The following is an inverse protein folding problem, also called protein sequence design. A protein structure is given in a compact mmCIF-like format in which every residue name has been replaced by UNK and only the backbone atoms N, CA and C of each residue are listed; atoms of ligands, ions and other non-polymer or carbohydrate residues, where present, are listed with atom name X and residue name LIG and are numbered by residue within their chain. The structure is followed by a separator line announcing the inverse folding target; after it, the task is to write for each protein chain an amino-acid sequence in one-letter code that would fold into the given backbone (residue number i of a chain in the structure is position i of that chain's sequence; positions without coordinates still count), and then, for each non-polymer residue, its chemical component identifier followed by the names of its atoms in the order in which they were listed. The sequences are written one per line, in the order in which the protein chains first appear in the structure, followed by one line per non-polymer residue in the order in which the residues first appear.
data_IF_497747475986
#
_entry.id   IF_497747475986
#
_cell.length_a   1.000
_cell.length_b   1.000
_cell.length_c   1.000
_cell.angle_alpha   90.00
_cell.angle_beta   90.00
_cell.angle_gamma   90.00
#
_symmetry.space_group_name_H-M   'P 1'
#
loop_
_entity.id
_entity.type
_entity.pdbx_description
1 polymer ?
#
# COMPACT_ATOMS: atom_id res chain seq x y z
N UNK A 1 -11.08 13.72 58.10
CA UNK A 1 -12.11 13.12 59.31
C UNK A 1 -12.72 13.85 59.49
N UNK A 2 -13.97 14.17 59.48
CA UNK A 2 -14.70 14.95 59.96
C UNK A 2 -15.37 14.64 61.56
N UNK A 3 -15.04 15.12 63.04
CA UNK A 3 -15.31 14.84 63.80
C UNK A 3 -16.41 15.79 64.49
N UNK A 4 -17.72 15.42 64.38
CA UNK A 4 -18.85 16.48 65.12
C UNK A 4 -19.23 15.28 66.18
N UNK A 5 -19.34 16.23 67.39
CA UNK A 5 -19.80 15.31 68.88
C UNK A 5 -21.10 15.93 68.85
N UNK A 6 -21.61 16.86 68.22
CA UNK A 6 -23.13 17.46 68.53
C UNK A 6 -24.04 16.57 67.78
N UNK A 7 -24.08 16.31 66.83
CA UNK A 7 -25.41 16.25 65.47
C UNK A 7 -25.28 14.98 64.95
N UNK A 8 -26.55 14.41 64.78
CA UNK A 8 -26.72 13.01 64.09
C UNK A 8 -27.03 12.83 62.60
N UNK A 9 -26.90 14.47 62.25
CA UNK A 9 -27.30 13.99 61.31
C UNK A 9 -26.17 15.29 59.98
N UNK A 10 -25.27 14.59 59.50
CA UNK A 10 -24.21 15.16 58.27
C UNK A 10 -25.13 15.30 56.95
N UNK A 11 -24.73 16.56 56.28
CA UNK A 11 -25.60 16.65 54.73
C UNK A 11 -23.58 16.39 53.96
N UNK A 12 -22.93 15.58 53.33
CA UNK A 12 -22.51 16.09 51.81
C UNK A 12 -22.61 15.89 50.80
N UNK A 13 -21.95 17.13 50.39
CA UNK A 13 -22.14 17.46 49.00
C UNK A 13 -20.70 17.81 48.54
N UNK A 14 -20.79 16.88 46.89
CA UNK A 14 -19.90 16.93 46.29
C UNK A 14 -20.19 17.05 44.70
N UNK A 15 -19.15 18.28 44.09
CA UNK A 15 -18.99 18.87 43.32
C UNK A 15 -18.07 19.22 42.34
N UNK A 16 -17.91 19.03 40.98
CA UNK A 16 -16.68 19.26 40.27
C UNK A 16 -16.60 20.53 40.88
N UNK A 17 -15.85 21.56 40.92
CA UNK A 17 -15.27 22.65 40.71
C UNK A 17 -14.96 23.66 38.89
N UNK A 18 -16.24 24.19 38.49
CA UNK A 18 -15.83 24.37 37.27
C UNK A 18 -15.07 25.76 36.90
N UNK A 19 -14.21 25.24 36.22
CA UNK A 19 -13.58 26.86 36.13
C UNK A 19 -14.20 27.67 34.91
N UNK A 20 -14.30 28.66 35.56
CA UNK A 20 -15.15 29.92 34.65
C UNK A 20 -15.02 30.09 33.48
N UNK A 21 -13.72 30.19 33.01
CA UNK A 21 -12.79 30.63 31.36
C UNK A 21 -13.09 29.01 30.44
N UNK A 22 -13.59 28.31 30.78
CA UNK A 22 -14.11 26.94 30.17
C UNK A 22 -15.46 26.34 29.66
N UNK A 23 -16.40 26.84 30.82
CA UNK A 23 -17.42 26.49 30.49
C UNK A 23 -18.29 25.52 31.21
N UNK A 24 -19.48 24.57 31.15
CA UNK A 24 -20.07 23.78 32.28
C UNK A 24 -18.90 22.71 32.08
N UNK A 25 -18.96 22.20 33.08
CA UNK A 25 -17.54 20.68 32.83
C UNK A 25 -18.53 19.46 33.00
N UNK A 26 -18.95 18.89 32.29
CA UNK A 26 -19.36 17.33 31.66
C UNK A 26 -18.63 16.50 31.71
N UNK A 27 -17.29 16.25 32.25
CA UNK A 27 -16.27 15.03 32.07
C UNK A 27 -16.21 14.53 33.54
N UNK A 28 -16.91 14.56 34.19
CA UNK A 28 -16.66 14.02 35.13
C UNK A 28 -17.90 13.18 36.02
N UNK A 29 -18.09 12.22 36.12
CA UNK A 29 -19.62 11.56 36.73
C UNK A 29 -19.18 11.14 37.86
N UNK A 30 -19.88 11.57 38.80
CA UNK A 30 -19.59 10.94 40.78
C UNK A 30 -20.53 10.18 40.99
N UNK A 31 -20.15 9.05 40.79
CA UNK A 31 -21.35 7.96 41.75
C UNK A 31 -20.77 7.95 42.80
N UNK A 32 -21.87 8.13 43.92
CA UNK A 32 -21.70 7.30 45.17
C UNK A 32 -22.37 5.70 45.60
N UNK A 33 -21.40 5.11 46.35
CA UNK A 33 -21.43 3.62 46.52
C UNK A 33 -23.08 3.42 46.98
N UNK A 34 -24.21 4.43 47.78
CA UNK A 34 -25.44 3.78 47.79
C UNK A 34 -26.61 4.79 46.93
N UNK A 35 -27.65 3.95 46.60
CA UNK A 35 -28.76 4.57 46.29
C UNK A 35 -28.68 5.88 45.82
N UNK A 36 -28.28 6.19 45.08
CA UNK A 36 -28.59 7.55 44.29
C UNK A 36 -29.01 8.50 42.85
N UNK A 37 -29.95 8.57 42.85
CA UNK A 37 -31.39 9.73 41.80
C UNK A 37 -30.66 11.08 41.95
N UNK A 38 -29.95 11.36 41.03
CA UNK A 38 -29.33 12.69 41.01
C UNK A 38 -28.69 12.69 39.64
N UNK A 39 -28.97 14.26 38.64
CA UNK A 39 -28.07 14.75 37.63
C UNK A 39 -27.09 15.59 38.06
N UNK A 40 -25.69 16.11 37.20
CA UNK A 40 -24.47 16.47 37.86
C UNK A 40 -24.44 17.72 37.99
N UNK A 41 -25.43 18.83 38.88
CA UNK A 41 -25.28 19.74 39.39
C UNK A 41 -25.05 20.19 40.66
N UNK A 42 -25.56 18.94 41.68
CA UNK A 42 -25.28 19.09 43.22
C UNK A 42 -25.16 17.17 44.13
N UNK A 43 -24.64 17.05 44.08
CA UNK A 43 -24.52 15.54 44.40
C UNK A 43 -24.84 15.93 46.58
N UNK A 44 -25.66 15.94 46.85
CA UNK A 44 -25.94 15.93 48.49
C UNK A 44 -26.64 14.93 48.61
N UNK A 45 -26.08 14.05 49.78
CA UNK A 45 -26.21 13.02 50.21
C UNK A 45 -25.99 12.88 51.77
N UNK A 46 -27.27 12.25 52.33
CA UNK A 46 -27.34 12.04 54.24
C UNK A 46 -26.71 10.62 54.34
N UNK A 47 -25.55 10.84 54.91
CA UNK A 47 -25.25 8.92 54.99
C UNK A 47 -25.00 9.44 57.02
N UNK A 48 -25.77 8.24 57.34
CA UNK A 48 -25.36 8.29 58.91
C UNK A 48 -24.53 6.67 58.97
N UNK A 49 -23.28 6.54 57.82
CA UNK A 49 -22.37 5.35 57.52
C UNK A 49 -21.47 6.44 56.97
N UNK A 50 -19.92 5.62 58.18
CA UNK A 50 -19.02 6.32 58.02
C UNK A 50 -17.96 5.12 57.44
N UNK A 51 -17.76 5.41 56.14
CA UNK A 51 -17.00 4.51 54.99
C UNK A 51 -17.64 4.27 54.16
N UNK A 52 -18.37 5.03 53.40
CA UNK A 52 -18.93 5.28 51.94
C UNK A 52 -17.97 5.84 51.11
N UNK A 53 -17.99 4.93 50.21
CA UNK A 53 -16.88 5.59 49.15
C UNK A 53 -17.37 6.01 47.74
N UNK A 54 -17.43 6.76 47.05
CA UNK A 54 -17.49 7.91 46.30
C UNK A 54 -16.31 7.16 44.98
N UNK A 55 -17.33 6.92 43.46
CA UNK A 55 -16.15 6.27 42.12
C UNK A 55 -16.67 8.07 41.74
N UNK A 56 -15.16 7.74 40.75
CA UNK A 56 -15.07 9.41 39.82
C UNK A 56 -15.12 8.16 38.48
N UNK A 57 -16.09 8.95 37.69
CA UNK A 57 -16.25 7.90 35.90
C UNK A 57 -16.07 9.31 35.30
N UNK A 58 -14.34 9.14 34.78
CA UNK A 58 -14.31 9.84 33.93
C UNK A 58 -15.20 10.07 32.31
N UNK A 59 -15.37 11.08 31.67
CA UNK A 59 -15.97 10.95 30.41
C UNK A 59 -14.88 10.43 29.59
N UNK A 60 -15.68 9.28 28.84
CA UNK A 60 -14.56 8.17 27.41
C UNK A 60 -13.99 9.30 26.82
N UNK A 61 -12.64 9.27 27.12
CA UNK A 61 -11.18 10.18 26.34
C UNK A 61 -11.17 11.72 26.93
N UNK A 62 -11.42 11.82 28.18
CA UNK A 62 -11.14 12.80 29.11
C UNK A 62 -10.11 12.25 29.94
N UNK A 63 -8.83 13.49 29.60
CA UNK A 63 -7.97 13.53 30.42
C UNK A 63 -7.31 14.67 30.81
N UNK A 64 -7.20 15.28 31.58
CA UNK A 64 -6.72 16.74 32.65
C UNK A 64 -7.35 16.61 33.65
N UNK A 65 -6.69 17.40 35.02
CA UNK A 65 -7.00 17.90 36.25
C UNK A 65 -8.77 18.57 36.25
N UNK A 66 -8.81 17.60 36.97
CA UNK A 66 -10.19 18.51 37.88
C UNK A 66 -10.35 18.44 39.07
N UNK A 67 -10.84 19.73 39.97
CA UNK A 67 -10.51 20.22 41.50
C UNK A 67 -12.30 19.70 42.08
N UNK A 68 -11.89 18.70 42.91
CA UNK A 68 -13.45 18.55 43.48
C UNK A 68 -13.49 18.91 44.98
N UNK A 69 -14.48 19.47 45.06
CA UNK A 69 -14.88 20.40 46.22
C UNK A 69 -15.92 19.05 47.12
N UNK A 70 -15.51 19.28 48.17
CA UNK A 70 -16.08 18.15 49.32
C UNK A 70 -17.07 19.45 50.00
N UNK A 71 -17.90 19.25 50.49
CA UNK A 71 -18.38 20.08 51.62
C UNK A 71 -19.55 19.12 52.53
N UNK A 72 -19.91 19.19 53.58
CA UNK A 72 -20.24 18.89 54.67
C UNK A 72 -20.86 20.10 55.45
N UNK A 73 -21.73 20.17 55.93
CA UNK A 73 -23.00 20.43 56.67
C UNK A 73 -24.06 20.34 57.50
N UNK A 74 -23.78 20.99 58.30
CA UNK A 74 -25.28 20.20 59.26
C UNK A 74 -26.03 21.55 59.59
N UNK A 75 -26.80 21.75 60.59
CA UNK A 75 -27.88 23.06 60.68
C UNK A 75 -27.58 24.47 60.86
N UNK A 76 -26.49 23.99 61.57
CA UNK A 76 -25.37 25.15 62.11
C UNK A 76 -23.86 25.53 61.25
N UNK A 77 -23.27 24.70 61.06
CA UNK A 77 -22.08 25.17 60.55
C UNK A 77 -21.64 24.09 58.88
N UNK A 78 -20.86 24.78 57.97
CA UNK A 78 -20.36 24.03 57.09
C UNK A 78 -18.85 24.54 56.83
N UNK A 79 -18.24 23.04 56.18
CA UNK A 79 -17.06 22.86 55.80
C UNK A 79 -16.75 22.32 54.63
N UNK A 80 -15.66 23.05 53.79
CA UNK A 80 -15.27 22.27 52.45
C UNK A 80 -13.82 22.10 52.46
N UNK A 81 -13.50 21.09 51.63
CA UNK A 81 -11.91 20.68 51.04
C UNK A 81 -12.02 20.89 49.99
N UNK A 82 -11.11 20.85 49.06
CA UNK A 82 -11.07 20.72 47.72
C UNK A 82 -9.83 19.69 47.74
N UNK A 83 -9.73 18.84 46.43
CA UNK A 83 -8.75 17.95 45.99
C UNK A 83 -8.95 17.91 44.30
N UNK A 84 -7.18 17.76 44.08
CA UNK A 84 -7.74 17.52 42.42
C UNK A 84 -7.79 16.33 42.30
N UNK A 85 -8.38 15.71 41.18
CA UNK A 85 -8.27 14.50 40.73
C UNK A 85 -7.43 14.61 39.60
N UNK A 86 -6.49 14.34 39.27
CA UNK A 86 -5.62 14.17 38.04
C UNK A 86 -5.59 12.73 36.97
N UNK A 87 -6.98 13.26 36.26
CA UNK A 87 -7.30 11.97 35.14
C UNK A 87 -6.44 11.84 33.77
N UNK A 88 -5.41 10.22 33.84
CA UNK A 88 -4.26 10.57 33.40
C UNK A 88 -4.54 10.28 31.84
N UNK A 89 -4.07 10.57 31.14
CA UNK A 89 -4.73 9.85 29.51
C UNK A 89 -3.75 8.93 29.28
N UNK A 90 -4.71 7.86 28.88
CA UNK A 90 -4.41 6.43 28.38
C UNK A 90 -4.67 6.17 26.86
N UNK A 91 -3.51 6.30 26.08
CA UNK A 91 -3.38 6.00 24.84
C UNK A 91 -4.01 4.30 24.39
N UNK A 92 -5.48 4.93 23.51
CA UNK A 92 -5.42 3.80 22.82
C UNK A 92 -4.93 2.66 22.14
N UNK A 93 -4.79 1.56 21.32
CA UNK A 93 -4.51 0.81 20.53
C UNK A 93 -3.86 1.60 19.46
N UNK A 94 -3.25 1.50 18.86
CA UNK A 94 -2.67 2.60 17.54
C UNK A 94 -2.19 1.22 16.52
N UNK A 95 -2.93 0.58 15.70
CA UNK A 95 -2.91 -0.52 14.77
C UNK A 95 -2.16 -0.22 13.25
N UNK A 96 -1.45 -0.86 13.27
CA UNK A 96 -0.82 -0.42 11.95
C UNK A 96 -0.93 -1.84 11.01
N UNK A 97 -1.24 -2.30 9.67
CA UNK A 97 -1.01 -3.66 9.19
C UNK A 97 -0.18 -3.53 7.94
N UNK A 98 0.10 -4.39 7.55
CA UNK A 98 1.09 -4.46 6.71
C UNK A 98 0.78 -5.90 5.46
N UNK A 99 0.34 -6.26 4.81
CA UNK A 99 -0.03 -7.17 3.67
C UNK A 99 1.72 -7.60 3.01
N UNK A 100 1.92 -9.25 2.69
CA UNK A 100 2.98 -9.49 2.13
C UNK A 100 2.33 -10.79 1.30
N UNK A 101 2.52 -10.58 0.09
CA UNK A 101 2.22 -11.88 -0.69
C UNK A 101 3.21 -12.75 -0.44
N UNK A 102 2.52 -14.07 0.11
CA UNK A 102 3.78 -15.21 -0.31
C UNK A 102 3.69 -16.03 -1.62
N UNK A 103 3.93 -17.22 -1.65
CA UNK A 103 4.54 -18.14 -2.61
C UNK A 103 3.89 -19.26 -2.88
N UNK A 104 3.02 -19.65 -1.62
CA UNK A 104 2.21 -20.42 -1.79
C UNK A 104 0.04 -19.84 -1.49
N UNK A 105 -0.52 -20.66 -2.43
CA UNK A 105 -1.67 -20.75 -3.09
C UNK A 105 -2.90 -20.49 -1.67
N UNK A 106 -2.35 -21.48 -0.41
CA UNK A 106 -2.61 -21.80 0.68
C UNK A 106 -2.64 -20.81 1.87
N UNK A 107 -1.61 -20.33 2.04
CA UNK A 107 -1.53 -19.13 2.61
C UNK A 107 -0.46 -18.00 1.86
N UNK A 108 -1.56 -17.75 0.81
CA UNK A 108 -1.01 -16.78 -0.20
C UNK A 108 -0.72 -15.30 0.55
N UNK A 109 -1.48 -14.61 1.24
CA UNK A 109 -1.21 -13.18 1.99
C UNK A 109 -1.48 -13.68 3.49
N UNK A 110 0.17 -13.30 3.86
CA UNK A 110 0.22 -12.59 5.34
C UNK A 110 -0.26 -11.11 5.33
N UNK A 111 -1.22 -11.04 6.18
CA UNK A 111 -1.46 -10.24 7.05
C UNK A 111 -0.56 -9.80 8.51
N UNK A 112 -0.01 -8.94 8.91
CA UNK A 112 0.73 -8.44 10.08
C UNK A 112 0.18 -6.94 10.37
N UNK A 113 -0.34 -7.53 11.85
CA UNK A 113 -1.20 -6.43 12.29
C UNK A 113 0.30 -5.86 13.48
N UNK A 114 0.43 -4.81 13.71
CA UNK A 114 0.86 -4.22 15.02
C UNK A 114 0.19 -3.04 15.44
N UNK A 115 -0.02 -3.06 17.03
CA UNK A 115 -0.07 -2.41 17.68
C UNK A 115 0.95 -1.71 18.23
N UNK A 116 1.33 -0.40 18.12
CA UNK A 116 2.33 0.71 18.19
C UNK A 116 2.32 1.29 19.51
N UNK A 117 0.82 0.94 20.35
CA UNK A 117 0.73 2.25 21.46
C UNK A 117 0.48 0.66 22.08
N UNK A 118 0.99 -0.54 22.20
CA UNK A 118 1.02 -1.60 23.05
C UNK A 118 0.16 -1.76 24.42
N UNK A 119 -1.23 -1.54 23.58
CA UNK A 119 -2.58 -1.29 24.88
C UNK A 119 -3.09 -2.64 24.35
N UNK A 120 -3.61 -3.36 23.00
CA UNK A 120 -4.24 -3.95 22.70
C UNK A 120 -4.15 -5.52 23.98
N UNK A 121 -5.87 -5.95 24.27
CA UNK A 121 -5.59 -6.79 25.47
C UNK A 121 -5.96 -8.30 24.83
N UNK A 122 -6.70 -7.41 23.18
CA UNK A 122 -7.23 -9.12 22.20
C UNK A 122 -7.13 -8.19 21.00
N UNK A 123 -7.05 -8.49 19.93
CA UNK A 123 -7.19 -8.46 18.51
C UNK A 123 -8.09 -9.95 17.97
N UNK A 124 -9.02 -9.05 17.03
CA UNK A 124 -9.46 -9.81 15.88
C UNK A 124 -9.31 -9.07 14.34
N UNK A 125 -9.11 -9.89 13.44
CA UNK A 125 -8.80 -9.98 12.20
C UNK A 125 -9.74 -10.72 11.83
N UNK A 126 -10.57 -9.76 10.52
CA UNK A 126 -11.75 -10.60 9.96
C UNK A 126 -11.23 -10.13 8.15
N UNK A 127 -11.44 -10.85 7.03
CA UNK A 127 -11.57 -10.77 5.82
C UNK A 127 -12.83 -11.11 5.66
N UNK A 128 -13.67 -10.05 4.77
CA UNK A 128 -14.83 -10.00 4.22
C UNK A 128 -16.17 -11.15 5.02
N UNK A 129 -15.79 -10.42 6.50
CA UNK A 129 -16.34 -10.81 8.07
C UNK A 129 -15.98 -12.62 8.20
N UNK A 130 -15.27 -13.37 7.34
CA UNK A 130 -14.61 -14.27 8.24
C UNK A 130 -13.19 -14.13 8.66
N UNK A 131 -13.65 -14.90 9.83
CA UNK A 131 -12.11 -14.67 11.19
C UNK A 131 -11.44 -15.48 10.80
N UNK A 132 -10.07 -15.04 11.26
CA UNK A 132 -8.54 -15.06 10.80
C UNK A 132 -7.92 -14.94 12.08
N UNK A 133 -7.21 -16.48 12.09
CA UNK A 133 -6.63 -16.84 13.32
C UNK A 133 -4.98 -15.99 13.33
N UNK A 134 -4.93 -15.22 14.27
CA UNK A 134 -3.79 -14.63 14.46
C UNK A 134 -2.58 -15.52 15.49
N UNK A 135 -1.44 -15.37 14.78
CA UNK A 135 -0.19 -16.00 15.61
C UNK A 135 0.30 -14.91 16.27
N UNK A 136 0.78 -14.54 17.49
CA UNK A 136 2.26 -13.62 17.61
C UNK A 136 3.17 -13.98 17.20
N UNK A 137 4.10 -13.05 16.50
CA UNK A 137 5.03 -13.44 15.74
C UNK A 137 6.23 -12.62 16.53
N UNK A 138 6.09 -11.16 17.23
CA UNK A 138 6.69 -10.60 17.90
C UNK A 138 6.08 -9.73 19.11
N UNK A 139 6.32 -8.97 19.86
CA UNK A 139 5.72 -8.00 21.38
C UNK A 139 4.77 -7.58 20.14
N UNK A 140 3.30 -7.49 20.51
CA UNK A 140 2.56 -6.16 20.22
C UNK A 140 2.68 -6.52 18.35
N UNK A 141 2.56 -7.56 17.57
CA UNK A 141 2.81 -8.14 16.35
C UNK A 141 2.48 -9.14 16.30
N UNK A 142 1.30 -9.57 15.32
CA UNK A 142 0.64 -10.66 15.11
C UNK A 142 0.69 -10.82 13.70
N UNK A 143 0.31 -12.17 13.21
CA UNK A 143 -0.01 -12.63 11.93
C UNK A 143 -1.06 -13.41 11.14
N UNK A 144 -1.48 -13.22 10.59
CA UNK A 144 -2.88 -14.18 10.04
C UNK A 144 -2.10 -14.42 8.31
N UNK A 145 -2.80 -15.55 8.18
CA UNK A 145 -2.72 -16.13 6.60
C UNK A 145 -4.22 -15.96 5.70
N UNK A 146 -4.44 -15.43 4.74
CA UNK A 146 -4.98 -15.95 3.90
C UNK A 146 -4.97 -16.92 2.59
N UNK A 147 -5.51 -17.74 2.50
CA UNK A 147 -5.53 -18.56 1.37
C UNK A 147 -6.45 -17.55 -0.23
N UNK A 148 -5.38 -17.81 -1.25
CA UNK A 148 -6.52 -17.45 -2.39
C UNK A 148 -7.46 -18.08 -3.03
N UNK A 149 -8.55 -17.59 -3.14
CA UNK A 149 -10.01 -18.06 -3.88
C UNK A 149 -10.06 -18.05 -4.64
N UNK A 150 -10.38 -16.38 -5.06
CA UNK A 150 -10.73 -15.70 -6.27
C UNK A 150 -10.51 -14.47 -6.52
N UNK A 151 -10.11 -13.90 -7.95
CA UNK A 151 -9.64 -12.54 -7.97
C UNK A 151 -10.80 -11.27 -7.65
N UNK A 152 -10.97 -10.23 -7.56
CA UNK A 152 -11.95 -9.27 -6.54
C UNK A 152 -11.14 -8.18 -5.97
N UNK A 153 -11.96 -7.68 -5.23
CA UNK A 153 -11.81 -6.53 -3.96
C UNK A 153 -11.73 -7.45 -2.85
N UNK A 154 -11.37 -6.70 -1.55
CA UNK A 154 -11.13 -7.24 -0.32
C UNK A 154 -10.88 -6.82 0.54
N UNK A 155 -12.11 -6.67 1.70
CA UNK A 155 -11.34 -6.07 2.97
C UNK A 155 -11.11 -6.47 4.31
N UNK A 156 -10.17 -6.34 4.57
CA UNK A 156 -9.30 -6.90 6.00
C UNK A 156 -9.88 -5.77 7.03
N UNK A 157 -10.74 -6.25 8.19
CA UNK A 157 -11.20 -5.43 9.28
C UNK A 157 -10.76 -5.99 10.28
N UNK A 158 -10.09 -4.84 11.28
CA UNK A 158 -9.08 -5.37 12.36
C UNK A 158 -10.28 -4.44 13.82
N UNK A 159 -10.12 -5.65 14.38
CA UNK A 159 -10.60 -4.50 15.77
C UNK A 159 -9.68 -4.95 16.95
N UNK A 160 -9.01 -4.34 17.74
CA UNK A 160 -8.22 -3.89 18.58
C UNK A 160 -8.97 -3.89 19.71
N UNK A 161 -8.94 -4.74 21.08
CA UNK A 161 -9.58 -4.38 21.94
C UNK A 161 -9.21 -4.22 23.46
N UNK A 162 -9.14 -3.16 24.39
CA UNK A 162 -8.52 -2.41 25.10
C UNK A 162 -9.14 -2.24 26.74
N UNK A 163 -8.83 -2.25 27.64
CA UNK A 163 -9.32 -1.53 28.89
C UNK A 163 -9.94 -0.09 28.60
N UNK A 164 -9.05 0.85 27.80
CA UNK A 164 -9.44 2.43 27.69
C UNK A 164 -10.16 2.45 26.55
N UNK A 165 -10.73 1.50 25.64
CA UNK A 165 -11.58 1.71 24.33
C UNK A 165 -10.83 0.76 23.22
N UNK A 166 -11.57 0.95 22.50
CA UNK A 166 -11.38 -0.14 21.46
C UNK A 166 -11.05 0.79 20.21
N UNK A 167 -10.33 0.27 19.16
CA UNK A 167 -9.59 0.79 18.03
C UNK A 167 -10.53 -0.40 16.95
N UNK A 168 -10.29 0.48 15.93
CA UNK A 168 -10.98 -0.41 14.56
C UNK A 168 -9.99 0.25 13.65
N UNK A 169 -9.77 -0.50 12.45
CA UNK A 169 -9.63 -0.34 10.95
C UNK A 169 -9.75 -1.22 10.16
N UNK A 170 -10.08 -0.81 9.03
CA UNK A 170 -10.36 -1.41 7.79
C UNK A 170 -9.82 -0.92 6.73
N UNK A 171 -9.11 -2.27 6.05
CA UNK A 171 -8.15 -1.82 5.20
C UNK A 171 -8.62 -2.65 3.90
N UNK A 172 -8.56 -2.12 2.72
CA UNK A 172 -8.96 -2.83 1.23
C UNK A 172 -7.79 -3.22 0.16
N UNK A 173 -7.78 -4.20 -0.32
CA UNK A 173 -7.05 -4.34 -1.65
C UNK A 173 -7.84 -5.20 -2.90
N UNK A 174 -7.11 -5.43 -3.66
CA UNK A 174 -7.41 -6.37 -4.65
C UNK A 174 -6.82 -7.73 -4.94
N UNK A 175 -7.50 -8.62 -5.55
CA UNK A 175 -6.22 -9.83 -5.64
C UNK A 175 -6.62 -9.86 -6.98
N UNK A 176 -5.84 -10.00 -8.10
CA UNK A 176 -5.85 -10.72 -9.59
C UNK A 176 -5.13 -12.10 -9.64
N UNK A 177 -5.99 -12.55 -10.56
CA UNK A 177 -5.32 -14.04 -11.17
C UNK A 177 -4.63 -13.91 -12.22
N UNK A 178 -3.38 -14.36 -12.24
CA UNK A 178 -2.47 -14.25 -13.74
C UNK A 178 -2.88 -15.91 -14.32
N UNK A 179 -3.14 -15.58 -15.44
CA UNK A 179 -3.37 -16.70 -16.65
C UNK A 179 -2.42 -17.67 -17.17
N UNK A 180 -2.07 -18.26 -17.60
CA UNK A 180 -1.22 -18.42 -18.58
C UNK A 180 -1.71 -19.33 -20.00
N UNK A 181 -2.96 -19.18 -19.89
CA UNK A 181 -3.52 -19.66 -21.21
C UNK A 181 -4.42 -18.87 -21.77
N UNK A 182 -4.99 -17.42 -20.75
CA UNK A 182 -5.80 -16.71 -21.71
C UNK A 182 -4.95 -15.58 -20.95
N UNK A 183 -6.32 -14.40 -21.47
CA UNK A 183 -5.97 -12.70 -21.03
C UNK A 183 -6.42 -12.45 -19.38
N UNK A 184 -5.45 -11.74 -18.61
CA UNK A 184 -5.88 -11.58 -17.15
C UNK A 184 -5.97 -10.67 -17.28
N UNK A 185 -6.70 -9.66 -15.95
CA UNK A 185 -6.92 -8.38 -15.77
C UNK A 185 -6.79 -8.09 -13.97
N UNK A 186 -5.59 -6.76 -13.61
CA UNK A 186 -6.45 -6.88 -12.55
C UNK A 186 -6.54 -5.54 -12.47
N UNK A 187 -7.47 -4.99 -11.08
CA UNK A 187 -7.73 -3.62 -10.77
C UNK A 187 -7.29 -3.21 -9.16
N UNK A 188 -6.91 -2.31 -8.77
CA UNK A 188 -6.94 -1.65 -7.16
C UNK A 188 -7.98 -1.18 -6.91
N UNK A 189 -8.14 -1.67 -5.50
CA UNK A 189 -9.43 -1.73 -4.96
C UNK A 189 -10.22 0.41 -5.16
N UNK A 190 -9.37 1.19 -5.02
CA UNK A 190 -9.78 2.76 -5.53
C UNK A 190 -9.69 2.46 -7.09
N UNK A 191 -9.61 1.82 -7.99
CA UNK A 191 -9.82 1.50 -9.00
C UNK A 191 -8.88 2.30 -10.20
N UNK A 192 -7.70 3.20 -9.52
CA UNK A 192 -6.88 3.97 -9.98
C UNK A 192 -6.03 3.03 -11.08
N UNK A 193 -5.11 1.87 -10.37
CA UNK A 193 -4.06 1.07 -10.79
C UNK A 193 -4.73 -0.45 -11.27
N UNK A 194 -3.86 -0.47 -13.01
CA UNK A 194 -4.65 -1.78 -13.53
C UNK A 194 -3.19 -2.10 -14.10
N UNK A 195 -3.20 -3.37 -14.05
CA UNK A 195 -2.50 -4.44 -14.64
C UNK A 195 -2.94 -5.16 -15.82
N UNK A 196 -2.67 -5.61 -17.06
CA UNK A 196 -3.39 -6.33 -17.68
C UNK A 196 -2.25 -7.23 -18.43
N UNK A 197 -2.71 -8.92 -18.39
CA UNK A 197 -1.82 -9.68 -19.13
C UNK A 197 -1.91 -10.56 -20.40
N UNK A 198 -1.46 -10.83 -21.23
CA UNK A 198 -1.61 -12.01 -22.53
C UNK A 198 -1.49 -13.14 -21.78
N UNK A 199 -2.20 -14.15 -22.94
CA UNK A 199 -1.49 -15.71 -22.35
C UNK A 199 0.36 -15.88 -22.80
N UNK A 200 0.56 -16.33 -21.77
CA UNK A 200 2.16 -16.77 -22.13
C UNK A 200 2.84 -15.90 -20.99
N UNK A 201 2.38 -14.77 -20.66
CA UNK A 201 3.13 -13.62 -19.91
C UNK A 201 3.27 -14.57 -18.47
N UNK A 202 2.62 -14.98 -17.68
CA UNK A 202 3.04 -16.18 -16.91
C UNK A 202 3.55 -17.12 -16.72
N UNK A 203 4.21 -18.31 -16.02
CA UNK A 203 4.57 -19.38 -16.60
C UNK A 203 3.91 -20.56 -15.98
N UNK A 204 2.64 -19.81 -15.17
CA UNK A 204 1.46 -20.78 -14.59
C UNK A 204 0.85 -19.74 -14.22
N UNK A 205 -0.47 -20.35 -13.43
CA UNK A 205 -1.58 -19.57 -13.14
C UNK A 205 -1.00 -19.24 -11.72
N UNK A 206 -1.03 -18.03 -11.68
CA UNK A 206 -0.95 -17.55 -9.91
C UNK A 206 -1.54 -16.37 -9.45
N UNK A 207 -1.86 -16.26 -8.32
CA UNK A 207 -2.35 -15.10 -7.96
C UNK A 207 -1.43 -13.44 -7.75
N UNK A 208 -1.92 -12.22 -7.66
CA UNK A 208 -1.04 -11.41 -7.90
C UNK A 208 -1.89 -10.30 -6.99
N UNK A 209 -1.19 -9.53 -5.74
CA UNK A 209 -1.74 -8.71 -4.64
C UNK A 209 -1.48 -7.14 -5.55
N UNK A 210 -2.95 -6.25 -5.24
CA UNK A 210 -3.27 -5.26 -5.92
C UNK A 210 -3.44 -4.58 -4.28
N UNK A 211 -2.66 -4.00 -4.11
CA UNK A 211 -3.05 -3.10 -2.81
C UNK A 211 -2.33 -1.71 -2.83
N UNK A 212 -2.80 -0.50 -2.53
CA UNK A 212 -2.26 0.89 -2.21
C UNK A 212 -0.86 0.78 -1.29
N UNK A 213 -0.09 1.65 -1.39
CA UNK A 213 1.32 1.21 -0.55
C UNK A 213 1.33 1.97 0.68
N UNK A 214 0.39 2.62 1.10
CA UNK A 214 -0.20 2.73 2.79
C UNK A 214 -0.10 1.30 3.52
N UNK A 215 -0.65 -0.40 2.51
CA UNK A 215 -0.79 -0.99 3.51
C UNK A 215 0.53 -1.48 3.65
N UNK A 216 1.99 -1.30 3.36
CA UNK A 216 2.96 -1.53 3.64
C UNK A 216 4.02 -0.93 4.49
N UNK A 217 4.83 -1.32 5.59
CA UNK A 217 5.71 -0.92 6.06
C UNK A 217 6.53 0.23 5.81
N UNK A 218 6.53 0.26 4.41
CA UNK A 218 7.27 1.32 4.43
C UNK A 218 6.99 2.51 3.40
N UNK A 219 6.36 3.67 4.53
CA UNK A 219 5.66 4.89 4.06
C UNK A 219 5.84 5.73 3.20
N UNK A 220 5.54 5.31 1.67
CA UNK A 220 5.57 6.57 0.66
C UNK A 220 4.79 7.71 0.85
N UNK A 221 4.99 9.01 1.05
CA UNK A 221 4.31 9.64 1.18
C UNK A 221 3.62 10.26 -0.16
N UNK A 222 3.38 9.61 -0.88
CA UNK A 222 3.02 9.93 -2.68
C UNK A 222 1.80 8.84 -2.57
N UNK A 223 0.76 9.70 -2.47
CA UNK A 223 -0.67 8.78 -2.66
C UNK A 223 -1.04 7.98 -3.82
N UNK A 224 -0.15 8.18 -4.43
CA UNK A 224 -0.35 7.44 -5.57
C UNK A 224 0.52 6.05 -6.24
N UNK A 225 1.11 5.04 -5.51
CA UNK A 225 1.83 4.19 -5.11
C UNK A 225 1.34 2.77 -5.05
N UNK A 226 1.81 1.89 -5.84
CA UNK A 226 0.74 0.59 -5.33
C UNK A 226 2.08 0.00 -5.82
N UNK A 227 1.38 -1.82 -5.16
CA UNK A 227 1.91 -2.67 -5.35
C UNK A 227 1.10 -3.94 -6.23
N UNK A 228 2.01 -4.70 -6.61
CA UNK A 228 1.73 -5.55 -7.67
C UNK A 228 2.54 -6.92 -7.64
N UNK A 229 1.78 -7.89 -6.80
CA UNK A 229 2.54 -9.16 -6.07
C UNK A 229 3.60 -8.63 -5.41
N UNK A 230 4.89 -9.33 -5.87
CA UNK A 230 6.39 -9.28 -4.87
C UNK A 230 7.52 -8.55 -5.77
N UNK A 231 8.15 -8.04 -5.60
CA UNK A 231 9.23 -7.73 -6.25
C UNK A 231 10.47 -8.57 -6.95
N UNK A 232 10.33 -9.83 -6.80
CA UNK A 232 11.30 -11.00 -6.85
C UNK A 232 10.33 -12.02 -8.45
N UNK A 233 9.18 -11.34 -8.86
CA UNK A 233 8.47 -12.35 -9.78
C UNK A 233 8.66 -11.25 -11.19
N UNK A 234 9.20 -12.36 -12.08
CA UNK A 234 9.50 -11.92 -13.50
C UNK A 234 8.48 -12.29 -14.36
N UNK A 235 7.59 -11.69 -15.38
CA UNK A 235 6.75 -11.51 -16.42
C UNK A 235 7.92 -12.29 -17.62
N UNK A 236 6.92 -13.51 -18.28
CA UNK A 236 7.59 -14.00 -19.26
C UNK A 236 7.80 -12.96 -20.44
N UNK A 237 6.60 -12.06 -20.75
CA UNK A 237 6.99 -10.94 -21.34
C UNK A 237 6.35 -9.58 -20.68
N UNK A 238 6.50 -8.44 -21.18
CA UNK A 238 6.11 -7.38 -20.26
C UNK A 238 4.22 -7.30 -20.31
N UNK A 239 3.77 -7.24 -19.15
CA UNK A 239 2.58 -6.82 -18.68
C UNK A 239 2.01 -5.22 -18.72
N UNK A 240 0.75 -5.08 -19.18
CA UNK A 240 0.57 -3.25 -19.50
C UNK A 240 0.04 -2.84 -17.89
N UNK A 241 1.08 -2.24 -17.52
CA UNK A 241 0.35 -1.02 -15.87
C UNK A 241 -0.34 0.06 -16.56
N UNK A 242 -1.04 0.38 -15.64
CA UNK A 242 -1.91 1.67 -15.87
C UNK A 242 -2.25 2.32 -14.62
N UNK A 243 -2.31 3.65 -14.35
CA UNK A 243 -2.61 4.42 -13.92
C UNK A 243 -3.14 5.74 -13.89
N UNK A 244 -4.29 6.03 -13.63
CA UNK A 244 -5.68 7.10 -13.34
C UNK A 244 -4.45 8.56 -12.67
N UNK A 245 -4.13 9.38 -14.03
CA UNK A 245 -3.91 10.68 -13.71
C UNK A 245 -4.63 11.52 -14.75
N UNK A 246 -4.58 12.95 -14.05
CA UNK A 246 -5.22 13.89 -14.79
C UNK A 246 -4.12 15.21 -15.66
N UNK A 247 -2.55 14.28 -15.15
CA UNK A 247 -1.20 15.29 -15.55
C UNK A 247 -1.14 13.94 -16.79
N UNK A 248 -0.31 14.60 -17.81
CA UNK A 248 0.54 13.82 -18.99
C UNK A 248 1.91 14.25 -18.73
N UNK A 249 2.45 15.00 -17.84
CA UNK A 249 3.95 15.33 -17.97
C UNK A 249 4.22 14.30 -16.52
N UNK A 250 3.20 13.20 -15.98
CA UNK A 250 3.73 11.96 -15.03
C UNK A 250 4.46 10.84 -16.15
N UNK A 251 4.67 10.02 -15.62
CA UNK A 251 5.73 8.68 -15.83
C UNK A 251 5.46 7.91 -14.80
N UNK A 252 5.11 6.44 -15.39
CA UNK A 252 5.60 5.36 -14.06
C UNK A 252 6.65 4.70 -13.71
N UNK A 253 7.34 4.58 -12.54
CA UNK A 253 8.16 4.32 -12.09
C UNK A 253 7.82 3.32 -11.17
N UNK A 254 8.85 2.10 -11.56
CA UNK A 254 8.95 0.76 -11.10
C UNK A 254 10.45 0.81 -9.82
N UNK A 255 9.44 0.03 -8.41
CA UNK A 255 10.98 0.10 -7.71
C UNK A 255 11.89 -0.99 -8.15
N UNK A 256 13.15 -0.65 -8.14
CA UNK A 256 14.08 -1.92 -8.09
C UNK A 256 15.11 -2.28 -7.37
N UNK A 257 15.32 -3.18 -7.01
CA UNK A 257 16.01 -3.33 -5.89
C UNK A 257 16.15 -3.68 -4.35
N UNK A 258 14.31 -3.06 -3.85
CA UNK A 258 13.70 -2.40 -2.86
C UNK A 258 14.56 -1.31 -2.53
N UNK A 259 15.25 -0.47 -3.20
CA UNK A 259 15.43 0.57 -2.76
C UNK A 259 15.57 1.99 -4.05
N UNK A 260 15.93 1.80 -4.91
CA UNK A 260 15.77 2.84 -5.92
C UNK A 260 14.59 2.54 -7.37
N UNK A 261 13.96 4.33 -7.46
CA UNK A 261 13.20 4.37 -8.38
C UNK A 261 13.88 4.26 -9.82
N UNK A 262 13.40 2.98 -10.80
CA UNK A 262 13.61 3.49 -11.80
C UNK A 262 12.26 4.00 -13.19
N UNK A 263 12.61 5.05 -13.71
CA UNK A 263 11.53 5.63 -14.96
C UNK A 263 11.11 4.23 -15.77
N UNK A 264 9.99 3.95 -15.78
CA UNK A 264 9.55 3.09 -16.93
C UNK A 264 8.76 4.34 -18.35
N UNK A 265 9.24 3.64 -19.65
CA UNK A 265 8.91 4.64 -20.72
C UNK A 265 7.17 4.55 -20.41
N UNK A 266 6.62 5.70 -20.33
CA UNK A 266 5.10 6.25 -20.12
C UNK A 266 4.57 6.46 -21.15
N UNK A 267 3.41 6.94 -21.65
CA UNK A 267 2.80 7.54 -22.03
C UNK A 267 1.15 7.88 -21.66
N UNK A 268 0.79 8.85 -21.98
CA UNK A 268 -0.32 9.44 -21.43
C UNK A 268 -1.61 9.43 -22.49
N UNK A 269 -2.80 8.72 -22.17
CA UNK A 269 -3.77 8.41 -23.34
C UNK A 269 -4.86 8.80 -22.21
N UNK A 270 -6.16 9.24 -22.58
CA UNK A 270 -7.78 8.93 -21.95
C UNK A 270 -6.87 9.39 -20.50
N UNK A 271 -6.55 10.30 -19.75
CA UNK A 271 -6.54 10.15 -18.19
C UNK A 271 -6.19 9.29 -17.27
N UNK A 272 -4.89 8.62 -18.45
CA UNK A 272 -4.34 7.11 -17.84
C UNK A 272 -2.96 7.20 -18.32
N UNK A 273 -1.77 6.98 -17.08
CA UNK A 273 -0.53 6.60 -17.72
C UNK A 273 -0.55 5.39 -17.85
N UNK A 274 0.01 5.35 -18.91
CA UNK A 274 0.59 3.58 -19.52
C UNK A 274 1.92 3.25 -19.60
N UNK A 275 2.19 2.21 -19.34
CA UNK A 275 3.51 1.22 -19.53
C UNK A 275 3.79 -0.19 -19.60
N UNK A 276 4.99 -0.37 -19.98
CA UNK A 276 4.95 -2.10 -20.19
C UNK A 276 5.40 -2.35 -19.19
N UNK A 277 6.01 -3.13 -17.98
CA UNK A 277 6.72 -3.95 -16.79
C UNK A 277 6.40 -5.35 -17.40
N UNK A 278 8.56 -5.49 -17.37
CA UNK A 278 8.66 -6.86 -17.16
C UNK A 278 8.88 -7.54 -15.46
N UNK A 279 8.35 -6.82 -14.44
CA UNK A 279 8.38 -7.27 -13.35
C UNK A 279 7.36 -6.60 -12.43
N UNK A 280 6.76 -7.46 -11.76
CA UNK A 280 5.97 -6.96 -10.68
C UNK A 280 6.72 -6.12 -9.30
N UNK A 281 6.21 -5.90 -8.32
CA UNK A 281 6.70 -4.74 -7.25
C UNK A 281 5.76 -3.79 -7.22
N UNK A 282 6.52 -2.69 -6.73
CA UNK A 282 5.95 -1.45 -6.60
C UNK A 282 6.03 -0.53 -7.67
N UNK A 283 4.97 0.29 -7.71
CA UNK A 283 4.91 1.51 -8.56
C UNK A 283 4.25 2.92 -8.05
N UNK A 284 5.03 3.61 -8.99
CA UNK A 284 4.24 5.01 -8.53
C UNK A 284 4.15 5.90 -9.71
N UNK A 285 3.95 6.70 -9.61
CA UNK A 285 4.29 8.52 -10.34
C UNK A 285 4.88 9.04 -9.64
N UNK A 286 5.60 9.43 -11.25
CA UNK A 286 6.55 10.53 -10.64
C UNK A 286 7.13 11.70 -12.22
N UNK A 287 7.59 12.81 -12.09
CA UNK A 287 8.17 13.26 -12.84
C UNK A 287 8.31 12.62 -14.49
N UNK A 288 7.71 13.11 -15.65
CA UNK A 288 8.25 12.05 -17.00
C UNK A 288 9.47 12.78 -17.55
N UNK A 289 10.62 11.72 -17.76
CA UNK A 289 12.02 12.49 -18.11
C UNK A 289 12.68 11.82 -19.62
N UNK A 290 11.59 10.16 -19.70
CA UNK A 290 12.00 9.85 -21.09
C UNK A 290 11.15 10.09 -21.83
N UNK A 291 11.19 10.01 -23.22
CA UNK A 291 11.20 10.64 -24.45
C UNK A 291 10.59 9.26 -25.01
N UNK A 292 9.25 8.87 -25.27
CA UNK A 292 8.93 8.27 -26.28
C UNK A 292 8.84 8.23 -27.44
N UNK A 293 9.53 7.55 -28.27
CA UNK A 293 9.36 7.94 -30.02
C UNK A 293 7.77 8.21 -30.44
N UNK A 294 7.66 8.95 -31.42
CA UNK A 294 6.24 8.63 -31.91
C UNK A 294 6.29 7.71 -33.51
N UNK A 295 7.35 7.20 -33.60
CA UNK A 295 7.40 6.69 -35.24
C UNK A 295 8.19 5.34 -34.92
N UNK A 296 8.04 4.10 -34.97
CA UNK A 296 9.12 2.88 -35.28
C UNK A 296 9.60 3.03 -36.25
N UNK A 297 10.69 3.21 -35.82
CA UNK A 297 12.03 3.32 -36.65
C UNK A 297 13.62 2.47 -36.52
N UNK A 298 14.53 2.04 -37.29
CA UNK A 298 15.83 1.48 -36.95
C UNK A 298 16.97 2.55 -37.47
N UNK A 299 18.26 2.77 -36.15
CA UNK A 299 18.54 3.98 -37.09
C UNK A 299 19.87 2.75 -37.23
N UNK A 300 20.74 3.74 -38.04
CA UNK A 300 22.14 3.25 -38.74
C UNK A 300 22.84 2.83 -37.52
N UNK A 301 23.30 1.50 -37.62
CA UNK A 301 24.60 0.69 -36.38
C UNK A 301 25.68 1.92 -36.60
N UNK A 302 26.31 1.57 -34.94
CA UNK A 302 27.23 2.35 -35.23
C UNK A 302 28.42 1.44 -33.97
N UNK A 303 29.78 1.66 -34.48
CA UNK A 303 30.33 1.88 -35.50
C UNK A 303 29.65 1.27 -36.94
N UNK A 304 30.21 1.55 -38.38
CA UNK A 304 29.39 1.16 -39.82
C UNK A 304 30.73 1.55 -40.57
N UNK A 305 31.37 1.28 -41.23
CA UNK A 305 32.16 -0.17 -41.02
C UNK A 305 32.29 -0.78 -39.40
N UNK A 306 32.20 -1.96 -39.50
CA UNK A 306 32.11 -2.66 -37.64
C UNK A 306 33.22 -3.78 -37.90
N UNK A 307 33.50 -3.98 -36.69
CA UNK A 307 34.86 -5.11 -36.38
C UNK A 307 35.03 -5.40 -35.03
N UNK A 308 34.85 -6.71 -34.36
CA UNK A 308 33.47 -7.76 -35.24
C UNK A 308 31.77 -6.84 -34.43
N UNK A 309 32.24 -6.08 -33.67
CA UNK A 309 30.84 -5.58 -32.89
C UNK A 309 30.23 -4.40 -33.41
N UNK A 310 29.07 -4.25 -33.40
CA UNK A 310 28.15 -2.71 -33.68
C UNK A 310 27.01 -3.09 -32.73
N UNK A 311 26.64 -1.59 -32.31
CA UNK A 311 25.49 -1.46 -31.83
C UNK A 311 24.39 -1.09 -32.78
N UNK A 312 22.46 -1.81 -32.58
CA UNK A 312 21.87 -0.86 -33.15
C UNK A 312 21.02 -0.53 -32.31
N UNK A 313 20.47 1.00 -32.33
CA UNK A 313 19.64 1.52 -32.04
C UNK A 313 18.52 1.70 -32.54
N UNK A 314 17.25 1.36 -32.43
CA UNK A 314 15.68 1.15 -32.88
C UNK A 314 14.78 2.02 -31.99
N UNK A 315 14.10 2.46 -32.62
CA UNK A 315 12.20 3.13 -31.60
C UNK A 315 11.69 2.28 -31.88
N UNK A 316 10.53 1.98 -30.72
CA UNK A 316 9.47 1.64 -31.20
C UNK A 316 8.13 2.98 -30.67
N UNK A 317 7.46 3.23 -31.47
CA UNK A 317 6.31 3.91 -31.26
C UNK A 317 4.86 3.46 -31.21
N UNK A 318 4.22 3.89 -30.49
CA UNK A 318 2.82 3.49 -30.41
C UNK A 318 2.32 3.30 -31.57
N UNK A 319 1.09 2.13 -31.77
CA UNK A 319 0.26 1.99 -32.81
C UNK A 319 -0.84 2.17 -31.80
N UNK A 320 -1.84 2.87 -32.59
CA UNK A 320 -3.28 2.51 -31.67
C UNK A 320 -3.65 2.96 -30.58
N UNK A 321 -2.49 3.62 -29.85
CA UNK A 321 -2.34 3.39 -28.33
C UNK A 321 -1.88 2.00 -27.80
N UNK A 322 -1.35 1.51 -28.45
CA UNK A 322 -0.55 0.50 -28.07
C UNK A 322 1.07 -0.04 -28.38
N UNK A 323 1.30 -1.49 -27.37
CA UNK A 323 2.39 -1.98 -27.82
C UNK A 323 2.86 -2.37 -28.68
N UNK A 324 3.85 -2.61 -29.43
CA UNK A 324 4.43 -3.13 -30.62
C UNK A 324 4.99 -4.29 -30.43
N UNK A 325 4.38 -5.64 -30.95
CA UNK A 325 5.52 -6.91 -30.52
C UNK A 325 6.56 -6.66 -31.76
N UNK A 326 7.28 -6.57 -31.20
CA UNK A 326 8.75 -6.29 -32.27
C UNK A 326 9.88 -7.58 -32.47
N UNK A 327 10.31 -8.22 -33.94
CA UNK A 327 11.52 -8.49 -34.00
C UNK A 327 12.46 -7.88 -35.03
N UNK A 328 13.59 -8.26 -34.64
CA UNK A 328 15.08 -7.71 -35.19
C UNK A 328 15.82 -9.00 -35.46
N UNK A 329 15.58 -9.05 -37.29
CA UNK A 329 16.87 -10.02 -37.73
C UNK A 329 17.68 -9.75 -38.30
N UNK A 330 18.79 -10.10 -38.73
CA UNK A 330 20.28 -9.82 -39.72
C UNK A 330 20.06 -10.79 -41.16
N UNK A 331 20.24 -10.13 -41.92
CA UNK A 331 20.30 -10.96 -43.10
C UNK A 331 21.26 -10.84 -43.69
N UNK A 332 21.95 -11.75 -44.82
CA UNK A 332 23.27 -11.60 -45.74
C UNK A 332 22.73 -11.39 -47.16
N UNK A 333 23.18 -10.83 -48.46
CA UNK A 333 22.99 -10.45 -49.38
C UNK A 333 21.75 -11.04 -49.94
N UNK A 334 21.92 -12.33 -49.85
CA UNK A 334 21.03 -13.60 -50.71
C UNK A 334 19.46 -13.49 -49.63
N UNK A 335 19.21 -13.07 -48.72
CA UNK A 335 18.34 -12.65 -47.88
C UNK A 335 17.80 -13.94 -46.47
N UNK A 336 19.11 -14.82 -46.56
CA UNK A 336 19.10 -15.70 -45.12
C UNK A 336 19.40 -15.16 -44.28
N UNK A 337 18.62 -15.53 -43.03
CA UNK A 337 18.63 -15.23 -41.83
C UNK A 337 19.69 -15.81 -41.48
N UNK A 338 21.00 -14.51 -40.39
CA UNK A 338 22.21 -14.76 -39.81
C UNK A 338 21.97 -15.08 -38.94
N UNK A 339 21.37 -14.07 -38.06
CA UNK A 339 21.18 -13.91 -36.89
C UNK A 339 19.78 -13.62 -35.91
N UNK A 340 19.09 -13.76 -34.84
CA UNK A 340 17.74 -13.31 -34.45
C UNK A 340 18.28 -12.47 -33.27
N UNK A 341 18.28 -11.00 -33.23
CA UNK A 341 18.79 -10.21 -31.93
C UNK A 341 17.48 -9.74 -31.12
N UNK A 342 16.43 -9.50 -31.55
CA UNK A 342 14.50 -9.88 -30.88
C UNK A 342 13.87 -10.49 -31.33
N UNK A 343 13.55 -11.11 -30.50
CA UNK A 343 12.20 -11.88 -31.34
C UNK A 343 10.76 -12.22 -30.46
N UNK A 344 9.85 -11.58 -30.82
CA UNK A 344 8.69 -11.55 -30.44
C UNK A 344 8.30 -10.60 -29.23
N UNK A 345 8.66 -9.49 -29.09
CA UNK A 345 9.03 -9.06 -27.84
C UNK A 345 7.80 -7.54 -27.88
N UNK A 346 7.37 -7.42 -26.94
CA UNK A 346 6.43 -6.54 -27.00
C UNK A 346 7.40 -5.61 -25.94
N UNK A 347 7.40 -4.32 -26.69
CA UNK A 347 8.29 -3.03 -26.38
C UNK A 347 7.56 -1.53 -26.92
N UNK A 348 8.03 -0.62 -26.06
CA UNK A 348 7.74 0.96 -26.36
C UNK A 348 8.95 1.49 -25.69
N UNK A 349 9.78 2.64 -26.48
CA UNK A 349 10.26 3.52 -26.33
C UNK A 349 11.67 3.40 -27.36
N UNK A 350 12.74 3.85 -26.82
CA UNK A 350 14.01 3.31 -27.34
C UNK A 350 15.22 2.45 -26.82
N UNK A 351 15.68 1.37 -28.06
CA UNK A 351 16.45 0.69 -27.15
C UNK A 351 17.27 0.35 -28.06
N UNK A 352 18.62 -0.22 -27.57
CA UNK A 352 19.69 -0.21 -28.29
C UNK A 352 20.29 -1.70 -28.16
N UNK A 353 20.86 -2.79 -28.99
CA UNK A 353 21.01 -3.82 -28.94
C UNK A 353 22.62 -4.17 -29.93
N UNK A 354 23.58 -5.03 -29.17
CA UNK A 354 24.71 -5.19 -30.30
C UNK A 354 24.55 -6.59 -31.18
N UNK A 355 24.99 -6.29 -32.66
CA UNK A 355 25.70 -7.84 -33.04
C UNK A 355 26.92 -7.65 -32.89
N UNK A 356 27.54 -8.69 -32.82
CA UNK A 356 28.78 -9.11 -32.68
C UNK A 356 29.68 -9.59 -33.68
N UNK A 357 28.89 -9.57 -35.09
CA UNK A 357 29.32 -10.68 -35.90
C UNK A 357 29.10 -12.24 -36.24
N UNK A 358 28.64 -12.90 -35.49
CA UNK A 358 28.51 -14.36 -35.83
C UNK A 358 26.68 -14.94 -35.77
N UNK A 359 26.64 -15.52 -36.19
CA UNK A 359 25.70 -16.63 -36.77
C UNK A 359 24.74 -17.01 -35.59
N UNK A 360 23.68 -17.37 -35.87
CA UNK A 360 22.57 -18.35 -34.64
C UNK A 360 23.69 -19.66 -34.47
N UNK A 361 24.52 -20.03 -35.04
CA UNK A 361 24.77 -21.28 -34.87
C UNK A 361 26.68 -20.66 -34.13
N UNK A 362 26.99 -19.73 -33.95
CA UNK A 362 27.83 -19.33 -33.17
C UNK A 362 29.11 -18.81 -34.03
N UNK A 363 29.17 -19.11 -35.75
CA UNK A 363 29.80 -19.07 -36.63
C UNK A 363 30.18 -17.42 -37.00
N UNK A 364 31.55 -17.24 -36.97
CA UNK A 364 32.20 -15.54 -37.05
C UNK A 364 31.58 -15.59 -39.00
N UNK A 365 31.06 -14.17 -38.95
CA UNK A 365 30.81 -14.27 -40.33
C UNK A 365 32.13 -13.64 -40.93
N UNK A 366 32.25 -13.21 -42.35
CA UNK A 366 33.00 -13.33 -43.80
C UNK A 366 32.70 -11.82 -43.76
N UNK A 367 33.73 -10.69 -43.90
CA UNK A 367 33.83 -9.29 -44.22
C UNK A 367 32.52 -8.98 -45.29
N UNK A 368 31.70 -8.24 -45.51
CA UNK A 368 30.38 -8.46 -46.32
C UNK A 368 29.34 -7.27 -45.88
N UNK A 369 28.69 -7.08 -46.81
CA UNK A 369 27.38 -6.84 -46.61
C UNK A 369 26.23 -7.55 -45.91
N UNK A 370 25.71 -6.86 -44.68
CA UNK A 370 24.30 -7.19 -44.36
C UNK A 370 22.92 -6.31 -43.71
N UNK A 371 22.00 -6.92 -43.57
CA UNK A 371 21.18 -5.82 -43.69
C UNK A 371 20.50 -6.00 -42.30
N UNK A 372 19.64 -5.23 -41.00
CA UNK A 372 18.92 -5.47 -39.97
C UNK A 372 17.91 -5.17 -40.84
N UNK A 373 16.85 -5.94 -40.53
CA UNK A 373 15.59 -5.48 -40.23
C UNK A 373 14.69 -5.64 -38.92
N UNK A 374 14.25 -4.75 -38.52
CA UNK A 374 12.51 -5.00 -37.88
C UNK A 374 11.42 -4.91 -38.37
N UNK A 375 10.84 -5.86 -37.56
CA UNK A 375 9.62 -6.06 -38.12
C UNK A 375 8.55 -5.86 -36.66
N UNK A 376 7.29 -5.88 -37.29
CA UNK A 376 6.34 -5.92 -36.25
C UNK A 376 5.31 -6.43 -36.64
N UNK A 377 4.40 -7.42 -35.59
CA UNK A 377 2.87 -8.22 -36.02
C UNK A 377 2.00 -7.07 -36.69
N UNK A 378 2.08 -5.56 -36.92
CA UNK A 378 1.28 -4.93 -36.97
C UNK A 378 1.75 -4.47 -38.28
N UNK A 379 2.88 -4.96 -39.30
CA UNK A 379 3.44 -5.30 -40.61
C UNK A 379 4.00 -3.89 -40.98
N UNK A 380 4.44 -2.87 -39.80
CA UNK A 380 5.67 -2.62 -39.84
C UNK A 380 6.95 -3.12 -40.51
N UNK A 381 7.80 -2.35 -41.62
CA UNK A 381 9.07 -3.56 -41.75
C UNK A 381 10.02 -1.70 -41.98
N UNK A 382 11.23 -1.81 -41.16
CA UNK A 382 12.17 -1.24 -41.49
C UNK A 382 13.86 -2.20 -41.91
N UNK A 383 14.54 -1.52 -42.18
CA UNK A 383 16.28 -2.08 -42.67
C UNK A 383 17.32 -0.51 -42.86
N UNK A 384 18.18 -1.41 -42.45
CA UNK A 384 19.49 -0.59 -42.52
C UNK A 384 20.84 -1.35 -42.85
N UNK A 385 21.68 -0.95 -43.74
CA UNK A 385 22.54 -1.60 -44.53
C UNK A 385 23.42 -1.64 -43.21
N UNK A 386 24.39 -2.83 -42.96
CA UNK A 386 25.59 -3.09 -42.23
C UNK A 386 26.82 -3.56 -43.02
N UNK A 387 28.08 -3.07 -42.86
CA UNK A 387 29.12 -3.66 -43.37
C UNK A 387 30.13 -3.85 -42.44
N UNK A 388 30.41 -5.12 -42.29
CA UNK A 388 31.29 -6.11 -41.45
C UNK A 388 32.65 -6.30 -42.09
N UNK A 389 33.67 -5.13 -41.80
CA UNK A 389 35.03 -5.47 -41.75
C UNK A 389 35.84 -6.54 -40.71
N UNK A 390 36.68 -7.59 -41.31
CA UNK A 390 37.90 -7.99 -41.08
C UNK A 390 39.10 -7.62 -40.73
#
# INVERSE_FOLDING_TARGET
FVNDIDDTSLVFSISAVVDPELGNDDHVTIIPSVDFTGTMDDVSFSSNAIGDSVMFVPKRLWSDKVDIKVKVSDQFESDSTIFTLDVKHVDRPKISVSLLQQNAFTKFLQVIVTDTAEKATNLNLSVQNQNIGLDTIAPHTYSGYLSFESSGSYSVDIAAFAHVGDTTLSENFALAAGKIASRWHGVSYDGRFTVTGNPGDVSYDQPFLIADSTLFSEHFHDRASYVLGNENFYFNNPVEVRIRSKRDDLAIYRRKNGVTWEELPSIYIDNEIFTLSDQSGYFRLGPKTIIVPEQTNIHQNYPNPFNPTTTITYDIGLLDGLSQNVSINVYNLLGQNIATLVQDKDQIGQFKIQWDGYDKFGQQMSSGVYFVQLTTKTGIVKNKKMMLLK
#
